data_IF_629711410789
#
_entry.id   IF_629711410789
#
_cell.length_a   1.000
_cell.length_b   1.000
_cell.length_c   1.000
_cell.angle_alpha   90.00
_cell.angle_beta   90.00
_cell.angle_gamma   90.00
#
_symmetry.space_group_name_H-M   'P 1'
#
loop_
_entity.id
_entity.type
_entity.pdbx_description
1 polymer ?
#
# COMPACT_ATOMS: atom_id res chain seq x y z
N UNK A 1 -20.12 9.89 -3.52
CA UNK A 1 -19.08 9.07 -2.78
C UNK A 1 -17.50 9.08 -2.83
N UNK A 2 -16.64 8.98 -2.18
CA UNK A 2 -14.92 9.12 -2.18
C UNK A 2 -15.23 7.67 -3.19
N UNK A 3 -13.46 8.50 -4.17
CA UNK A 3 -12.65 8.10 -4.99
C UNK A 3 -11.57 7.28 -4.10
N UNK A 4 -11.72 6.33 -3.80
CA UNK A 4 -11.00 5.59 -3.06
C UNK A 4 -9.43 4.50 -3.76
N UNK A 5 -8.17 4.14 -3.52
CA UNK A 5 -7.32 3.77 -4.60
C UNK A 5 -7.03 3.23 -3.57
N UNK A 6 -6.60 1.70 -3.45
CA UNK A 6 -5.62 0.38 -2.61
C UNK A 6 -4.34 0.33 -2.72
N UNK A 7 -2.67 0.36 -2.17
CA UNK A 7 -1.74 0.23 -2.79
C UNK A 7 -1.32 -0.68 -2.11
N UNK A 8 -0.88 -1.96 -2.36
CA UNK A 8 -0.61 -2.79 -1.37
C UNK A 8 -0.14 -4.32 -2.10
N UNK A 9 0.80 -5.00 -1.14
CA UNK A 9 1.53 -6.18 -1.96
C UNK A 9 1.32 -7.50 -0.60
N UNK A 10 1.61 -7.20 0.66
CA UNK A 10 1.73 -8.30 1.58
C UNK A 10 1.04 -8.92 2.24
N UNK A 11 0.90 -10.20 2.51
CA UNK A 11 -0.12 -10.64 3.67
C UNK A 11 -1.00 -9.72 4.34
N UNK A 12 0.28 -8.89 5.35
CA UNK A 12 0.11 -7.76 6.59
C UNK A 12 -1.35 -6.91 5.66
N UNK A 13 -1.18 -6.71 4.35
CA UNK A 13 -1.91 -5.42 4.08
C UNK A 13 -3.94 -6.20 3.83
N UNK A 14 -3.98 -7.44 3.39
CA UNK A 14 -4.98 -8.39 3.53
C UNK A 14 -5.57 -8.00 4.13
N UNK A 15 -5.77 -8.14 5.38
CA UNK A 15 -6.96 -7.89 6.56
C UNK A 15 -7.34 -6.19 6.51
N UNK A 16 -6.42 -5.56 6.13
CA UNK A 16 -6.54 -3.92 6.07
C UNK A 16 -7.28 -3.61 4.63
N UNK A 17 -6.96 -3.89 3.38
CA UNK A 17 -7.85 -4.29 2.42
C UNK A 17 -9.12 -4.36 2.66
N UNK A 18 -9.50 -5.49 3.34
CA UNK A 18 -10.74 -6.65 3.40
C UNK A 18 -11.92 -5.37 4.61
N UNK A 19 -11.11 -4.68 5.60
CA UNK A 19 -11.74 -4.05 6.66
C UNK A 19 -11.71 -2.56 5.47
N UNK A 20 -10.98 -1.96 5.37
CA UNK A 20 -11.54 -0.57 4.15
C UNK A 20 -12.82 -1.17 3.35
N UNK A 21 -12.52 -2.13 2.64
CA UNK A 21 -13.64 -2.42 1.39
C UNK A 21 -15.17 -2.98 2.00
N UNK A 22 -15.09 -3.50 3.91
CA UNK A 22 -16.38 -3.29 4.03
C UNK A 22 -17.37 -1.78 4.44
N UNK A 23 -16.34 -1.12 4.61
CA UNK A 23 -16.79 0.09 4.80
C UNK A 23 -17.30 1.25 3.74
N UNK A 24 -16.21 0.96 2.71
CA UNK A 24 -16.23 1.83 1.74
C UNK A 24 -16.01 1.43 -0.05
N UNK A 25 -16.05 1.94 -0.89
CA UNK A 25 -16.06 1.84 -2.20
C UNK A 25 -14.58 1.74 -2.51
N UNK A 26 -13.52 0.93 -2.78
CA UNK A 26 -12.74 1.10 -3.17
C UNK A 26 -12.83 0.57 -5.02
N UNK A 27 -12.18 1.68 -5.57
CA UNK A 27 -12.10 2.03 -6.79
C UNK A 27 -11.21 1.08 -8.10
N UNK A 28 -10.06 1.05 -7.19
CA UNK A 28 -9.11 -0.17 -8.37
C UNK A 28 -8.18 -0.41 -7.46
N UNK A 29 -7.42 -1.81 -6.77
CA UNK A 29 -6.42 -2.04 -5.84
C UNK A 29 -5.09 -2.01 -6.85
N UNK A 30 -4.11 -1.45 -6.74
CA UNK A 30 -2.47 -1.55 -7.29
C UNK A 30 -1.85 -2.75 -6.15
N UNK A 31 -1.01 -3.35 -6.78
CA UNK A 31 -0.06 -4.58 -6.52
C UNK A 31 1.16 -4.97 -7.25
N UNK A 32 1.58 -5.17 -6.54
CA UNK A 32 3.38 -5.98 -7.35
C UNK A 32 2.50 -6.90 -8.43
N UNK A 33 3.46 -6.51 -9.71
CA UNK A 33 3.07 -8.01 -10.60
C UNK A 33 3.33 -9.09 -10.24
N UNK A 34 2.67 -10.06 -10.27
CA UNK A 34 3.47 -11.95 -10.04
C UNK A 34 4.61 -12.07 -10.48
N UNK A 35 5.44 -12.31 -9.42
CA UNK A 35 6.82 -13.01 -9.43
C UNK A 35 7.01 -14.25 -9.35
N UNK A 36 8.47 -14.48 -9.86
CA UNK A 36 8.25 -16.00 -9.86
C UNK A 36 9.00 -16.21 -7.98
N UNK A 37 8.32 -17.19 -7.72
CA UNK A 37 8.88 -17.59 -6.00
C UNK A 37 8.48 -19.01 -6.03
N UNK A 38 9.28 -19.18 -5.41
CA UNK A 38 9.89 -21.17 -5.27
C UNK A 38 10.61 -21.64 -5.85
N UNK A 39 10.64 -22.60 -5.23
CA UNK A 39 12.02 -23.46 -6.07
C UNK A 39 11.37 -24.25 -7.28
N UNK A 40 10.16 -23.55 -7.95
CA UNK A 40 9.83 -24.24 -9.08
C UNK A 40 9.37 -23.37 -9.39
N UNK A 41 9.93 -22.42 -10.16
CA UNK A 41 9.52 -20.75 -10.41
C UNK A 41 8.53 -20.07 -11.43
N UNK A 42 7.26 -20.72 -10.70
CA UNK A 42 6.06 -20.49 -10.58
C UNK A 42 6.07 -19.00 -10.78
N UNK A 43 4.73 -17.74 -11.44
CA UNK A 43 4.43 -16.71 -11.28
C UNK A 43 3.47 -16.49 -10.04
N UNK A 44 3.89 -16.27 -9.04
CA UNK A 44 2.82 -16.30 -7.74
C UNK A 44 1.73 -14.80 -7.96
N UNK A 45 0.79 -14.93 -7.95
CA UNK A 45 0.15 -13.60 -7.47
C UNK A 45 0.20 -13.35 -6.11
N UNK A 46 0.84 -11.52 -5.98
CA UNK A 46 0.58 -11.43 -4.18
C UNK A 46 -0.74 -11.60 -3.39
N UNK A 47 -0.58 -11.52 -2.45
CA UNK A 47 -1.55 -12.23 -1.44
C UNK A 47 -2.65 -10.95 -1.44
N UNK A 48 -2.48 -9.40 -1.92
CA UNK A 48 -3.30 -8.43 -2.38
C UNK A 48 -3.95 -9.03 -3.87
N UNK A 49 -3.40 -9.48 -4.38
CA UNK A 49 -4.27 -9.78 -5.77
C UNK A 49 -4.66 -10.92 -5.67
N UNK A 50 -4.98 -11.74 -4.75
CA UNK A 50 -5.63 -12.76 -4.69
C UNK A 50 -6.69 -12.11 -3.70
N UNK A 51 -6.20 -11.31 -2.76
CA UNK A 51 -7.52 -11.00 -2.25
C UNK A 51 -8.46 -10.13 -2.82
N UNK A 52 -8.15 -9.37 -3.41
CA UNK A 52 -8.76 -8.09 -4.25
C UNK A 52 -9.71 -9.40 -5.48
N UNK A 53 -8.97 -9.93 -6.11
CA UNK A 53 -9.71 -10.90 -7.06
C UNK A 53 -11.11 -11.56 -6.30
N UNK A 54 -10.89 -11.91 -4.67
CA UNK A 54 -12.62 -12.86 -4.31
C UNK A 54 -13.26 -11.87 -4.00
N UNK A 55 -13.10 -10.02 -3.79
CA UNK A 55 -13.57 -8.71 -3.69
C UNK A 55 -14.07 -9.19 -4.70
N UNK A 56 -14.06 -9.35 -6.32
CA UNK A 56 -14.47 -8.35 -7.52
C UNK A 56 -14.04 -7.51 -7.43
N UNK A 57 -13.04 -7.11 -7.16
CA UNK A 57 -12.34 -5.36 -7.23
C UNK A 57 -11.40 -5.19 -8.14
N UNK A 58 -11.15 -4.16 -9.23
CA UNK A 58 -10.79 -4.11 -10.26
C UNK A 58 -9.18 -4.25 -9.61
N UNK A 59 -8.03 -4.59 -10.64
CA UNK A 59 -6.97 -4.65 -10.15
C UNK A 59 -5.45 -4.42 -10.91
N UNK A 60 -4.72 -3.98 -10.90
CA UNK A 60 -4.18 -3.43 -11.68
C UNK A 60 -2.34 -3.70 -11.32
N UNK A 61 -1.56 -4.40 -11.75
CA UNK A 61 -0.58 -4.30 -11.13
C UNK A 61 1.01 -4.24 -12.28
N UNK A 62 0.99 -2.68 -12.39
CA UNK A 62 2.08 -1.96 -13.61
C UNK A 62 3.75 -2.12 -12.65
N UNK A 63 4.32 -2.08 -13.84
CA UNK A 63 5.47 -2.83 -13.24
C UNK A 63 6.37 -0.99 -12.65
N UNK A 64 5.74 0.11 -13.15
CA UNK A 64 5.96 1.30 -12.46
C UNK A 64 4.43 2.20 -11.96
N UNK A 65 4.53 2.70 -11.52
CA UNK A 65 2.92 3.15 -10.73
C UNK A 65 3.12 4.67 -12.04
N UNK A 66 3.99 4.78 -11.95
CA UNK A 66 3.77 6.46 -12.64
C UNK A 66 3.02 5.90 -14.43
N UNK A 67 3.56 4.74 -14.77
CA UNK A 67 2.60 4.13 -16.11
C UNK A 67 1.21 4.28 -15.98
N UNK A 68 0.50 4.25 -14.88
CA UNK A 68 -0.82 4.49 -14.63
C UNK A 68 -1.25 6.20 -14.16
N UNK A 69 -0.43 7.00 -14.54
CA UNK A 69 -0.72 8.53 -14.47
C UNK A 69 -1.96 8.93 -14.39
N UNK A 70 -2.23 8.39 -15.89
CA UNK A 70 -3.67 9.09 -16.97
C UNK A 70 -4.77 8.54 -16.15
N UNK A 71 -4.76 6.72 -16.69
CA UNK A 71 -5.62 6.39 -15.56
C UNK A 71 -6.07 7.09 -13.85
N UNK A 72 -4.90 7.21 -12.95
CA UNK A 72 -5.32 7.50 -11.77
C UNK A 72 -5.89 9.12 -12.14
N UNK A 73 -5.43 10.14 -12.68
CA UNK A 73 -6.22 11.19 -13.01
C UNK A 73 -7.47 11.26 -13.48
N UNK A 74 -8.12 10.35 -14.12
CA UNK A 74 -9.32 10.54 -14.73
C UNK A 74 -9.87 10.12 -13.26
N UNK A 75 -9.59 9.05 -11.77
CA UNK A 75 -10.41 8.66 -11.04
C UNK A 75 -10.77 10.07 -9.91
N UNK A 76 -10.43 10.88 -10.18
CA UNK A 76 -10.26 12.39 -9.82
C UNK A 76 -10.00 11.72 -7.94
N UNK A 77 -9.00 11.23 -7.84
CA UNK A 77 -9.09 10.48 -6.24
C UNK A 77 -9.27 11.80 -4.94
N UNK A 78 -9.76 11.18 -4.40
CA UNK A 78 -9.75 11.65 -2.71
C UNK A 78 -9.25 11.41 -1.83
N UNK A 79 -8.41 9.71 -1.63
CA UNK A 79 -7.04 9.29 -0.57
C UNK A 79 -7.07 8.13 -2.06
N UNK A 80 -5.65 7.71 -1.88
CA UNK A 80 -5.20 6.95 -1.91
C UNK A 80 -4.27 6.27 -0.04
N UNK A 81 -4.65 4.39 -0.43
CA UNK A 81 -4.02 3.79 1.14
C UNK A 81 -3.45 3.25 0.77
N UNK A 82 -2.17 3.73 1.23
CA UNK A 82 -0.67 2.63 1.11
C UNK A 82 -0.40 1.84 1.94
N UNK A 83 0.13 0.47 1.65
CA UNK A 83 0.37 -0.83 2.63
C UNK A 83 1.22 -1.40 2.03
N UNK A 84 2.59 -1.30 2.41
CA UNK A 84 3.58 -1.57 1.61
C UNK A 84 3.52 -2.45 0.44
N UNK A 85 2.85 -1.49 -0.34
CA UNK A 85 3.01 -1.75 -2.00
C UNK A 85 4.22 -1.52 -2.86
N UNK A 86 5.70 -1.31 -2.11
CA UNK A 86 6.74 -1.73 -2.52
C UNK A 86 7.20 -0.96 -3.83
N UNK A 87 7.17 0.45 -4.10
CA UNK A 87 6.97 1.01 -5.40
C UNK A 87 7.38 2.32 -4.92
N UNK A 88 8.09 2.88 -5.43
CA UNK A 88 8.38 4.17 -4.78
C UNK A 88 7.28 5.43 -5.95
N UNK A 89 6.60 6.41 -5.40
CA UNK A 89 5.37 6.96 -5.44
C UNK A 89 6.12 8.51 -5.82
N UNK A 90 6.01 8.86 -7.16
CA UNK A 90 6.55 9.83 -7.81
C UNK A 90 5.47 11.25 -7.09
N UNK A 91 6.25 12.21 -6.65
CA UNK A 91 5.47 14.14 -6.79
C UNK A 91 4.50 13.67 -7.58
N UNK A 92 4.49 13.93 -9.55
CA UNK A 92 3.31 13.92 -9.83
C UNK A 92 1.98 13.14 -9.39
N UNK A 93 2.67 11.65 -9.10
CA UNK A 93 1.25 10.85 -8.29
C UNK A 93 0.62 11.44 -6.85
N UNK A 94 1.23 11.61 -6.33
CA UNK A 94 1.38 12.04 -5.00
C UNK A 94 -0.06 13.35 -5.10
N UNK A 95 0.53 14.20 -5.83
CA UNK A 95 -0.31 15.24 -6.20
C UNK A 95 -1.82 15.04 -6.92
N UNK A 96 -2.23 13.72 -7.37
CA UNK A 96 -3.36 13.34 -7.75
C UNK A 96 -4.61 13.49 -6.95
N UNK A 97 -4.09 12.87 -5.59
CA UNK A 97 -5.57 13.12 -4.40
C UNK A 97 -5.07 14.12 -3.39
N UNK A 98 -6.59 14.65 -3.48
CA UNK A 98 -7.07 15.60 -2.73
C UNK A 98 -6.73 15.57 -1.31
N UNK A 99 -6.88 14.33 -0.94
CA UNK A 99 -6.27 14.17 0.47
C UNK A 99 -4.89 13.66 0.85
N UNK A 100 -4.75 13.27 -0.34
CA UNK A 100 -3.06 12.75 -0.09
C UNK A 100 -3.18 10.84 -0.31
N UNK A 101 -1.93 10.58 -0.22
CA UNK A 101 -1.36 9.24 -0.24
C UNK A 101 -1.51 8.93 2.09
N UNK A 102 -2.12 8.04 2.34
CA UNK A 102 -2.09 7.63 3.78
C UNK A 102 -1.53 6.47 3.71
N UNK A 103 -0.08 6.17 4.29
CA UNK A 103 0.60 5.06 4.43
C UNK A 103 0.27 4.52 5.56
N UNK A 104 0.35 3.56 5.93
CA UNK A 104 -0.08 2.51 7.19
C UNK A 104 0.93 1.55 7.34
N UNK A 105 2.03 2.32 7.99
CA UNK A 105 3.48 1.94 8.34
C UNK A 105 3.48 0.51 9.78
N UNK A 106 4.03 -0.40 9.34
CA UNK A 106 3.98 -2.07 10.39
C UNK A 106 5.22 -1.21 11.38
N UNK A 107 5.20 -0.02 11.55
CA UNK A 107 5.94 -0.18 12.90
C UNK A 107 5.43 1.36 14.05
N UNK A 108 5.77 1.84 15.02
CA UNK A 108 5.60 2.82 15.99
C UNK A 108 6.92 4.12 15.15
N UNK A 109 6.59 4.93 14.06
CA UNK A 109 7.38 5.46 14.26
C UNK A 109 7.72 6.53 14.68
N UNK A 110 9.19 6.68 14.57
CA UNK A 110 10.58 7.21 13.86
C UNK A 110 11.09 5.90 13.78
N UNK A 111 10.97 4.66 14.71
CA UNK A 111 11.34 3.74 14.77
C UNK A 111 11.29 2.61 13.20
N UNK A 112 11.76 2.33 12.35
CA UNK A 112 11.72 1.11 11.81
C UNK A 112 11.27 1.53 10.30
N UNK A 113 12.00 3.17 10.16
CA UNK A 113 11.70 3.57 8.35
C UNK A 113 12.24 2.49 7.49
N UNK A 114 11.21 2.61 6.39
CA UNK A 114 11.56 1.57 5.41
C UNK A 114 11.03 -0.09 5.47
N UNK A 115 12.03 -0.64 5.02
CA UNK A 115 11.52 -1.90 4.59
C UNK A 115 11.40 -2.98 5.79
N UNK A 116 10.50 -3.51 6.11
CA UNK A 116 10.93 -4.82 6.94
C UNK A 116 10.92 -4.52 8.58
N UNK A 117 9.79 -3.45 8.65
CA UNK A 117 9.75 -3.09 9.91
C UNK A 117 9.39 -4.08 11.32
N UNK A 118 8.23 -4.96 10.73
CA UNK A 118 8.23 -6.19 11.44
C UNK A 118 9.23 -7.09 11.92
N UNK A 119 9.48 -7.58 10.57
CA UNK A 119 11.58 -8.41 10.97
C UNK A 119 12.28 -7.40 11.66
N UNK A 120 12.57 -6.68 11.32
CA UNK A 120 13.92 -5.27 12.47
C UNK A 120 13.37 -5.34 13.95
N UNK A 121 11.86 -5.05 14.23
CA UNK A 121 11.40 -5.56 15.46
C UNK A 121 11.57 -6.97 16.09
N UNK A 122 10.93 -7.75 15.78
CA UNK A 122 11.43 -9.24 16.25
C UNK A 122 13.25 -9.46 16.05
N UNK A 123 13.86 -8.83 15.36
CA UNK A 123 15.40 -9.57 15.58
C UNK A 123 16.09 -8.34 16.53
N UNK A 124 15.52 -7.46 16.52
CA UNK A 124 15.74 -6.30 17.99
C UNK A 124 15.23 -6.89 19.24
N UNK A 125 14.51 -7.74 19.63
CA UNK A 125 13.49 -8.37 20.73
C UNK A 125 12.82 -7.26 21.46
N UNK A 126 12.45 -6.37 20.57
CA UNK A 126 11.26 -5.43 20.81
C UNK A 126 10.36 -5.98 21.63
N UNK A 127 9.82 -5.50 22.88
CA UNK A 127 8.49 -6.44 23.27
C UNK A 127 7.39 -5.91 23.26
N UNK A 128 7.27 -4.10 22.29
CA UNK A 128 6.54 -3.53 22.01
C UNK A 128 6.84 -3.04 20.60
N UNK A 129 5.55 -3.80 19.60
CA UNK A 129 5.42 -2.55 18.08
C UNK A 129 4.11 -2.44 17.83
N UNK A 130 3.94 -1.58 16.88
CA UNK A 130 2.62 -1.16 16.41
C UNK A 130 2.58 -0.33 15.04
N UNK A 131 1.32 0.52 14.87
CA UNK A 131 1.38 0.82 13.06
C UNK A 131 1.21 1.82 13.69
N UNK A 132 1.83 2.68 12.57
CA UNK A 132 1.51 4.26 12.37
C UNK A 132 1.41 4.60 10.95
N UNK A 133 0.03 5.85 11.26
CA UNK A 133 -0.66 6.25 10.32
C UNK A 133 0.02 7.48 9.77
N UNK A 134 0.71 7.54 8.67
CA UNK A 134 1.20 8.69 7.73
C UNK A 134 1.19 9.31 6.51
N UNK A 135 1.10 10.42 6.44
CA UNK A 135 1.14 11.00 4.85
C UNK A 135 2.44 11.15 4.17
N UNK A 136 2.21 10.11 3.01
CA UNK A 136 3.24 9.87 2.36
C UNK A 136 3.59 11.24 1.64
N UNK A 137 5.22 11.75 2.28
CA UNK A 137 5.81 12.79 1.48
C UNK A 137 6.97 12.50 0.25
N UNK A 138 7.53 13.43 -0.33
CA UNK A 138 8.48 12.91 -1.43
C UNK A 138 10.01 12.62 -0.91
N UNK A 139 9.94 12.00 0.54
CA UNK A 139 10.72 11.44 1.54
C UNK A 139 10.40 10.42 2.03
N UNK A 140 11.31 8.84 1.88
CA UNK A 140 10.87 8.04 2.75
C UNK A 140 10.60 8.01 4.13
N UNK A 141 9.26 7.15 4.22
CA UNK A 141 8.31 6.99 5.39
C UNK A 141 8.88 8.32 6.81
N UNK A 142 8.73 9.47 6.27
CA UNK A 142 9.21 10.99 6.56
C UNK A 142 8.10 12.20 6.74
N UNK A 143 6.86 11.79 6.27
CA UNK A 143 5.53 12.23 6.11
C UNK A 143 5.26 12.55 7.56
N UNK A 144 4.29 13.43 7.76
CA UNK A 144 3.19 13.99 9.17
C UNK A 144 2.94 12.26 9.78
N UNK A 145 2.64 11.79 10.77
CA UNK A 145 2.15 11.05 11.69
C UNK A 145 0.60 11.39 11.94
N UNK A 146 -0.13 10.94 11.56
CA UNK A 146 -1.65 11.05 11.42
C UNK A 146 -1.79 10.69 13.47
N UNK A 147 -1.28 8.96 13.46
CA UNK A 147 -1.84 8.74 14.25
C UNK A 147 -1.05 7.13 14.80
N UNK A 148 -1.14 6.41 15.87
CA UNK A 148 0.20 5.50 16.28
C UNK A 148 -0.93 4.26 17.28
#
# INVERSE_FOLDING_TARGET
>A
MSNIVFMGTPRFAVPILKKINQKYKINCVFTQPPSKSNRGQKFTKSPIHTCAEGLNLEIKTPKKIDEEYEYLKELNLDLVIVVAYGQLISKKILELSKKGFLNIHASLLPKWRGAAPIQRSILNNEKKTGISFMKIDEKLDSGPVCNK
#
